data_IF_394471335647
#
_entry.id   IF_394471335647
#
_cell.length_a   1.000
_cell.length_b   1.000
_cell.length_c   1.000
_cell.angle_alpha   90.00
_cell.angle_beta   90.00
_cell.angle_gamma   90.00
#
_symmetry.space_group_name_H-M   'P 1'
#
loop_
_entity.id
_entity.type
_entity.pdbx_description
1 polymer ?
#
# COMPACT_ATOMS: atom_id res chain seq x y z
N UNK A 1 -11.85 -26.58 23.88
CA UNK A 1 -12.54 -24.98 23.42
C UNK A 1 -13.31 -23.74 24.70
N UNK A 2 -12.52 -23.24 25.37
CA UNK A 2 -12.71 -22.13 26.35
C UNK A 2 -12.99 -21.13 25.52
N UNK A 3 -14.91 -20.43 25.64
CA UNK A 3 -15.03 -19.47 25.01
C UNK A 3 -14.19 -18.39 26.05
N UNK A 4 -13.44 -17.27 25.39
CA UNK A 4 -13.01 -15.95 25.88
C UNK A 4 -14.50 -15.37 26.04
N UNK A 5 -14.77 -14.97 27.61
CA UNK A 5 -15.71 -14.13 27.79
C UNK A 5 -15.49 -12.60 27.15
N UNK A 6 -16.25 -11.82 26.66
CA UNK A 6 -15.59 -10.32 26.52
C UNK A 6 -15.13 -9.82 27.64
N UNK A 7 -14.20 -8.78 26.94
CA UNK A 7 -13.96 -8.00 27.66
C UNK A 7 -14.30 -6.47 28.08
N UNK A 8 -14.29 -6.74 29.75
CA UNK A 8 -14.94 -5.29 29.90
C UNK A 8 -14.15 -4.02 29.28
N UNK A 9 -15.03 -3.48 28.92
CA UNK A 9 -14.45 -1.92 28.37
C UNK A 9 -14.01 -0.94 29.68
N UNK A 10 -12.35 -0.58 29.79
CA UNK A 10 -12.64 0.07 30.75
C UNK A 10 -12.05 1.88 30.96
N UNK A 11 -13.26 2.41 31.20
CA UNK A 11 -13.24 3.83 31.41
C UNK A 11 -14.06 3.70 32.49
N UNK A 12 -14.36 4.48 33.83
CA UNK A 12 -14.99 4.18 34.98
C UNK A 12 -16.49 4.96 35.20
N UNK A 13 -16.98 5.06 33.52
CA UNK A 13 -18.81 5.74 33.56
C UNK A 13 -19.01 5.33 31.72
N UNK A 14 -18.60 3.81 31.55
CA UNK A 14 -19.24 3.21 30.53
C UNK A 14 -19.23 4.46 28.94
N UNK A 15 -18.37 5.11 29.07
CA UNK A 15 -18.61 5.96 27.45
C UNK A 15 -17.07 5.88 26.93
N UNK A 16 -17.10 5.50 25.63
CA UNK A 16 -16.48 5.41 24.67
C UNK A 16 -15.56 6.86 24.24
N UNK A 17 -13.70 6.90 24.69
CA UNK A 17 -13.29 7.78 24.40
C UNK A 17 -12.87 7.88 23.43
N UNK A 18 -12.88 9.08 22.45
CA UNK A 18 -11.97 8.99 20.89
C UNK A 18 -11.27 10.08 20.55
N UNK A 19 -10.11 9.53 20.01
CA UNK A 19 -9.76 10.74 19.62
C UNK A 19 -9.60 10.84 17.88
N UNK A 20 -9.72 11.55 17.60
CA UNK A 20 -9.99 12.03 15.87
C UNK A 20 -8.86 12.90 15.17
N UNK A 21 -7.96 12.79 14.23
CA UNK A 21 -7.12 13.80 13.47
C UNK A 21 -8.22 14.78 12.82
N UNK A 22 -9.56 14.17 12.35
CA UNK A 22 -10.06 15.19 11.49
C UNK A 22 -11.32 15.10 11.75
N UNK A 23 -11.82 16.33 12.03
CA UNK A 23 -13.20 16.71 12.12
C UNK A 23 -13.95 16.24 10.74
N UNK A 24 -14.33 15.37 10.45
CA UNK A 24 -14.99 14.87 9.39
C UNK A 24 -15.99 13.48 9.40
N UNK A 25 -16.74 13.05 8.35
CA UNK A 25 -17.72 11.90 8.46
C UNK A 25 -17.41 11.02 9.76
N UNK A 26 -15.93 10.84 9.72
CA UNK A 26 -15.57 9.65 10.91
C UNK A 26 -15.91 10.29 12.39
N UNK A 27 -15.29 11.74 12.30
CA UNK A 27 -15.68 12.34 13.72
C UNK A 27 -17.43 12.60 13.59
N UNK A 28 -18.29 13.16 12.77
CA UNK A 28 -19.67 13.23 12.62
C UNK A 28 -20.22 11.61 13.56
N UNK A 29 -19.70 10.47 13.05
CA UNK A 29 -20.28 9.22 13.46
C UNK A 29 -19.99 8.46 14.59
N UNK A 30 -18.49 8.84 15.53
CA UNK A 30 -18.17 8.97 16.45
C UNK A 30 -19.19 9.77 17.80
N UNK A 31 -19.28 10.71 17.38
CA UNK A 31 -20.54 12.36 18.03
C UNK A 31 -21.89 11.42 17.88
N UNK A 32 -22.37 11.04 16.54
CA UNK A 32 -23.61 10.39 16.49
C UNK A 32 -23.13 9.14 17.36
N UNK A 33 -22.63 8.24 18.22
CA UNK A 33 -22.46 7.43 18.84
C UNK A 33 -22.54 7.41 19.86
N UNK A 34 -22.82 9.11 20.42
CA UNK A 34 -22.24 9.61 21.98
C UNK A 34 -21.23 8.93 22.82
N UNK A 35 -19.81 9.00 21.83
CA UNK A 35 -19.01 8.44 22.16
C UNK A 35 -18.05 10.10 22.42
N UNK A 36 -17.25 10.03 23.75
CA UNK A 36 -16.80 11.57 24.07
C UNK A 36 -15.71 11.31 23.13
N UNK A 37 -15.24 12.63 22.70
CA UNK A 37 -13.79 13.20 22.38
C UNK A 37 -12.75 13.47 23.68
N UNK A 38 -11.79 13.28 23.28
CA UNK A 38 -10.92 13.64 23.98
C UNK A 38 -9.74 14.17 23.77
N UNK A 39 -8.62 15.41 24.07
CA UNK A 39 -7.55 15.93 23.20
C UNK A 39 -6.38 14.94 24.08
N UNK A 40 -6.58 13.93 25.19
CA UNK A 40 -5.57 13.47 25.56
C UNK A 40 -4.98 12.59 24.63
N UNK A 41 -3.46 12.75 24.59
CA UNK A 41 -2.39 11.93 23.95
C UNK A 41 -2.40 10.31 24.23
N UNK A 42 -2.63 10.06 25.38
CA UNK A 42 -2.60 8.86 26.61
C UNK A 42 -3.69 8.09 27.14
N UNK A 43 -5.09 8.97 26.80
CA UNK A 43 -6.11 8.89 27.62
C UNK A 43 -7.38 8.72 27.23
N UNK A 44 -7.49 7.34 26.21
CA UNK A 44 -8.40 7.51 24.53
C UNK A 44 -8.66 6.19 24.84
N UNK A 45 -10.02 5.17 24.23
CA UNK A 45 -10.22 3.67 23.52
C UNK A 45 -9.87 3.68 22.51
N UNK A 46 -9.94 4.49 21.33
CA UNK A 46 -10.01 4.90 19.98
C UNK A 46 -9.92 5.82 19.55
N UNK A 47 -8.38 5.65 18.53
CA UNK A 47 -7.97 7.01 18.21
C UNK A 47 -7.75 6.33 16.35
N UNK A 48 -8.81 7.20 15.87
CA UNK A 48 -8.92 7.61 14.79
C UNK A 48 -7.67 8.21 13.98
N UNK A 49 -6.83 8.00 13.34
CA UNK A 49 -4.98 9.13 13.47
C UNK A 49 -5.12 8.46 11.79
N UNK A 50 -4.37 9.73 10.97
CA UNK A 50 -3.21 9.70 10.02
C UNK A 50 -2.35 8.77 9.86
N UNK A 51 -1.78 8.61 8.63
CA UNK A 51 -0.59 7.78 8.69
C UNK A 51 0.92 8.40 8.90
N UNK A 52 0.25 9.62 9.09
CA UNK A 52 1.77 10.47 9.27
C UNK A 52 1.93 10.56 10.66
N UNK A 53 1.05 10.76 11.31
CA UNK A 53 1.08 10.94 12.69
C UNK A 53 1.41 8.80 13.35
N UNK A 54 1.09 8.10 12.67
CA UNK A 54 1.35 6.84 12.67
C UNK A 54 2.75 6.57 12.96
N UNK A 55 3.30 7.06 11.77
CA UNK A 55 4.82 7.11 11.34
C UNK A 55 5.91 7.70 12.55
N UNK A 56 5.34 9.13 13.19
CA UNK A 56 6.07 9.71 13.86
C UNK A 56 5.86 9.05 15.42
N UNK A 57 4.51 7.96 15.82
CA UNK A 57 4.36 7.79 17.26
C UNK A 57 4.23 6.64 17.62
N UNK A 58 4.07 5.43 16.67
CA UNK A 58 4.11 4.01 16.64
C UNK A 58 5.04 3.40 17.51
N UNK A 59 6.22 3.57 16.56
CA UNK A 59 7.31 2.88 17.60
C UNK A 59 7.78 3.41 18.79
N UNK A 60 7.67 4.23 19.08
CA UNK A 60 7.84 5.42 20.76
C UNK A 60 5.96 4.87 21.53
N UNK A 61 5.36 4.73 21.04
CA UNK A 61 4.28 4.78 22.17
C UNK A 61 3.97 3.02 22.53
N UNK A 62 3.60 3.31 23.59
CA UNK A 62 3.11 1.52 24.41
C UNK A 62 1.80 1.80 24.63
N UNK A 63 0.69 0.94 23.74
CA UNK A 63 -0.70 0.95 23.87
C UNK A 63 -1.11 0.35 24.66
N UNK A 64 -2.02 0.31 25.83
CA UNK A 64 -2.76 -0.69 26.64
C UNK A 64 -3.82 -1.70 25.90
N UNK A 65 -3.91 -2.80 26.57
CA UNK A 65 -5.09 -3.84 26.13
C UNK A 65 -6.04 -3.50 25.68
N UNK A 66 -6.65 -2.52 26.25
CA UNK A 66 -8.35 -1.54 25.47
C UNK A 66 -7.99 -0.99 24.17
N UNK A 67 -6.85 -0.17 24.13
CA UNK A 67 -6.70 0.58 23.01
C UNK A 67 -6.73 0.61 21.95
N UNK A 68 -7.46 1.16 20.60
CA UNK A 68 -7.36 0.26 19.18
C UNK A 68 -7.07 1.67 18.57
N UNK A 69 -6.26 1.33 17.43
CA UNK A 69 -6.02 2.36 16.53
C UNK A 69 -6.35 1.80 15.39
N UNK A 70 -6.65 2.96 14.09
CA UNK A 70 -6.99 2.41 12.64
C UNK A 70 -6.37 2.35 11.71
N UNK A 71 -5.27 1.82 12.29
CA UNK A 71 -4.01 1.32 11.04
C UNK A 71 -2.96 0.23 12.29
N UNK A 72 -2.77 -0.47 11.21
CA UNK A 72 -1.49 -1.34 11.42
C UNK A 72 0.05 -1.05 10.91
N UNK A 73 0.76 -1.05 11.97
CA UNK A 73 2.34 -0.70 11.97
C UNK A 73 3.01 -0.68 10.49
N UNK A 74 2.77 -1.99 9.86
CA UNK A 74 3.63 -2.50 8.79
C UNK A 74 2.03 -1.78 7.38
N UNK A 75 1.38 -1.15 7.61
CA UNK A 75 0.64 -1.11 6.21
C UNK A 75 1.08 -1.02 5.12
N UNK A 76 2.14 -0.57 4.65
CA UNK A 76 2.80 0.04 3.64
C UNK A 76 3.34 -1.40 3.15
N UNK A 77 3.13 -2.42 3.51
CA UNK A 77 3.77 -3.79 2.93
C UNK A 77 3.00 -3.75 1.67
N UNK A 78 1.76 -3.70 2.01
CA UNK A 78 0.71 -3.88 1.15
C UNK A 78 0.27 -2.77 0.40
N UNK A 79 -0.31 -1.45 1.04
CA UNK A 79 -0.25 -0.28 -0.09
C UNK A 79 0.82 0.65 -0.83
N UNK A 80 1.47 0.37 -0.31
CA UNK A 80 3.00 0.68 -1.22
C UNK A 80 3.19 -0.43 -2.70
N UNK A 81 3.28 0.25 -3.88
CA UNK A 81 3.21 -0.36 -4.74
C UNK A 81 4.03 -1.57 -5.30
N UNK A 82 5.38 -0.64 -4.85
CA UNK A 82 6.62 -1.52 -5.18
C UNK A 82 6.56 -2.14 -3.68
N UNK A 83 6.41 -2.63 -2.72
CA UNK A 83 6.43 -3.15 -1.76
C UNK A 83 5.40 -4.53 -1.87
N UNK A 84 3.99 -3.86 -2.50
CA UNK A 84 3.00 -5.26 -2.55
C UNK A 84 3.47 -5.99 -3.92
N UNK A 85 3.87 -5.59 -4.74
CA UNK A 85 4.42 -6.69 -5.97
C UNK A 85 5.97 -7.41 -5.86
N UNK A 86 6.67 -6.56 -4.54
CA UNK A 86 7.77 -7.46 -4.07
C UNK A 86 7.66 -8.66 -3.10
N UNK A 87 6.26 -8.50 -2.49
CA UNK A 87 5.61 -9.28 -1.52
C UNK A 87 5.04 -10.00 -2.17
N UNK A 88 3.85 -10.23 -3.35
CA UNK A 88 3.74 -11.27 -3.89
C UNK A 88 4.56 -11.92 -4.30
N UNK A 89 5.47 -11.51 -5.51
CA UNK A 89 6.19 -12.47 -6.41
C UNK A 89 7.08 -13.23 -5.57
N UNK A 90 7.40 -12.49 -4.07
CA UNK A 90 8.20 -13.43 -3.24
C UNK A 90 6.90 -14.37 -3.04
N UNK A 91 6.45 -14.11 -2.09
CA UNK A 91 5.34 -15.49 -2.47
C UNK A 91 4.69 -16.40 -2.85
N UNK A 92 4.85 -15.97 -4.54
CA UNK A 92 4.75 -17.22 -5.50
C UNK A 92 5.89 -17.58 -5.90
N UNK A 93 6.90 -17.22 -5.52
CA UNK A 93 8.13 -17.65 -6.07
C UNK A 93 8.77 -18.87 -5.10
N UNK A 94 7.83 -18.02 -3.54
CA UNK A 94 7.95 -19.61 -2.46
C UNK A 94 7.63 -20.96 -2.87
N UNK A 95 6.31 -20.58 -3.08
CA UNK A 95 5.06 -21.64 -3.21
C UNK A 95 5.67 -22.74 -4.04
N UNK A 96 6.30 -21.72 -5.50
CA UNK A 96 6.98 -22.87 -6.39
C UNK A 96 8.00 -23.56 -6.13
N UNK A 97 9.01 -23.11 -4.91
CA UNK A 97 10.25 -23.86 -4.66
C UNK A 97 9.54 -25.37 -3.64
N UNK A 98 8.49 -24.70 -3.25
CA UNK A 98 8.15 -25.71 -2.18
C UNK A 98 6.97 -26.94 -3.19
N UNK A 99 6.70 -26.61 -4.42
CA UNK A 99 6.20 -27.31 -4.62
C UNK A 99 4.74 -27.29 -4.95
N UNK A 100 4.58 -26.30 -4.51
CA UNK A 100 3.08 -25.75 -4.32
C UNK A 100 1.90 -25.09 -5.45
N UNK A 101 2.20 -25.68 -6.90
CA UNK A 101 2.48 -25.02 -8.20
C UNK A 101 0.78 -24.48 -7.78
N UNK A 102 -0.15 -25.17 -7.61
CA UNK A 102 -1.32 -25.61 -7.57
C UNK A 102 -2.11 -23.79 -6.33
N UNK A 103 -1.42 -23.70 -5.66
CA UNK A 103 -1.42 -22.43 -4.52
C UNK A 103 -0.48 -21.35 -5.68
N UNK A 104 0.61 -21.40 -6.09
CA UNK A 104 1.66 -20.42 -7.14
C UNK A 104 0.38 -19.83 -8.07
N UNK A 105 -0.21 -21.00 -8.91
CA UNK A 105 -1.42 -20.18 -10.09
C UNK A 105 -2.09 -19.36 -9.60
N UNK A 106 -2.67 -19.19 -8.37
CA UNK A 106 -3.62 -18.48 -7.64
C UNK A 106 -2.86 -17.22 -7.17
N UNK A 107 -1.47 -16.83 -7.94
CA UNK A 107 -0.98 -14.92 -7.66
C UNK A 107 -1.28 -14.76 -9.56
N UNK A 108 -1.61 -15.16 -10.50
CA UNK A 108 -1.75 -15.00 -12.07
C UNK A 108 -2.97 -14.16 -11.99
N UNK A 109 -3.46 -13.31 -10.55
CA UNK A 109 -4.26 -12.16 -11.36
C UNK A 109 -3.89 -10.20 -10.95
N UNK A 110 -2.72 -10.48 -10.99
CA UNK A 110 -1.47 -9.52 -11.36
C UNK A 110 -0.94 -9.26 -12.42
N UNK A 111 -0.58 -8.50 -13.38
CA UNK A 111 -0.49 -8.52 -14.82
C UNK A 111 1.04 -8.21 -14.08
N UNK A 112 2.10 -8.76 -15.38
CA UNK A 112 3.68 -8.71 -15.10
C UNK A 112 3.84 -6.83 -14.66
N UNK A 113 4.41 -6.72 -13.58
CA UNK A 113 4.82 -5.73 -12.72
C UNK A 113 6.41 -5.48 -12.58
N UNK A 114 7.63 -4.28 -13.06
CA UNK A 114 8.74 -4.36 -12.66
C UNK A 114 8.63 -3.01 -11.47
N UNK A 115 10.01 -2.84 -10.72
CA UNK A 115 10.44 -1.30 -10.17
C UNK A 115 11.42 -0.85 -10.79
N UNK A 116 11.38 0.54 -11.28
CA UNK A 116 12.07 0.95 -11.67
C UNK A 116 12.80 2.31 -10.85
N UNK A 117 14.04 2.34 -10.96
CA UNK A 117 15.39 2.21 -12.08
C UNK A 117 15.48 0.50 -11.67
N UNK A 118 15.50 -0.19 -10.37
CA UNK A 118 15.97 -1.31 -9.86
C UNK A 118 15.85 -2.69 -10.94
N UNK A 119 14.66 -3.39 -11.62
CA UNK A 119 14.33 -3.82 -12.36
C UNK A 119 14.00 -3.51 -14.16
N UNK A 120 15.14 -2.13 -13.87
CA UNK A 120 14.65 -2.13 -15.87
C UNK A 120 15.52 -3.00 -16.45
N UNK A 121 16.69 -3.70 -16.53
CA UNK A 121 16.95 -5.16 -17.48
C UNK A 121 16.08 -6.18 -17.69
N UNK A 122 15.17 -6.69 -16.77
CA UNK A 122 13.97 -7.48 -16.35
C UNK A 122 13.16 -7.19 -16.95
N UNK A 123 13.13 -5.86 -17.12
CA UNK A 123 11.83 -5.67 -18.07
C UNK A 123 11.61 -5.40 -19.47
N UNK A 124 13.10 -4.70 -19.79
CA UNK A 124 13.70 -4.80 -20.97
C UNK A 124 13.49 -5.43 -21.62
N UNK A 125 14.04 -6.87 -21.06
CA UNK A 125 13.88 -8.41 -21.61
C UNK A 125 12.19 -8.86 -21.50
N UNK A 126 11.11 -8.38 -21.05
CA UNK A 126 9.99 -8.67 -21.38
C UNK A 126 9.20 -7.92 -22.25
N UNK A 127 10.07 -6.99 -22.51
CA UNK A 127 9.03 -5.69 -23.35
C UNK A 127 9.35 -6.13 -25.19
N UNK A 128 10.52 -6.91 -24.83
CA UNK A 128 10.56 -6.92 -26.14
C UNK A 128 9.94 -8.54 -26.51
N UNK A 129 9.43 -9.36 -25.69
CA UNK A 129 8.46 -10.43 -25.76
C UNK A 129 7.25 -10.35 -26.05
N UNK A 130 6.76 -8.94 -25.57
CA UNK A 130 5.70 -8.18 -26.13
C UNK A 130 5.34 -7.03 -27.05
N UNK A 131 6.18 -6.81 -27.76
CA UNK A 131 5.80 -5.97 -28.51
C UNK A 131 5.11 -5.51 -29.63
N UNK A 132 4.97 -4.34 -28.96
CA UNK A 132 3.45 -3.07 -29.36
C UNK A 132 2.46 -3.37 -28.37
N UNK A 133 2.70 -4.62 -26.96
CA UNK A 133 2.04 -4.19 -25.82
C UNK A 133 1.86 -2.71 -25.25
N UNK A 134 0.88 -2.08 -24.11
CA UNK A 134 0.59 -1.00 -24.01
C UNK A 134 0.93 -1.53 -22.36
N UNK A 135 1.71 -0.29 -21.74
CA UNK A 135 2.46 -0.44 -20.47
C UNK A 135 1.80 1.06 -19.49
N UNK A 136 1.37 0.72 -18.28
CA UNK A 136 1.54 1.78 -17.56
C UNK A 136 2.60 2.33 -16.20
N UNK A 137 2.99 2.91 -16.12
CA UNK A 137 3.77 3.65 -15.34
C UNK A 137 3.07 4.31 -14.06
N UNK A 138 3.52 4.13 -12.76
CA UNK A 138 2.48 4.56 -11.74
C UNK A 138 3.90 4.81 -10.39
N UNK A 139 3.60 6.04 -10.11
CA UNK A 139 4.71 6.00 -8.74
C UNK A 139 4.54 5.33 -7.64
N UNK A 140 5.11 5.02 -6.68
CA UNK A 140 4.99 4.35 -5.89
C UNK A 140 4.40 4.68 -4.66
N UNK A 141 4.40 6.00 -4.06
CA UNK A 141 4.09 6.59 -3.38
C UNK A 141 3.00 7.68 -3.39
N UNK A 142 2.38 7.93 -4.56
CA UNK A 142 1.11 8.79 -5.08
C UNK A 142 0.19 8.22 -5.35
N UNK A 143 -1.05 8.75 -5.08
CA UNK A 143 -2.55 8.48 -5.08
C UNK A 143 -2.98 9.50 -6.20
N UNK A 144 -4.33 8.77 -6.57
CA UNK A 144 -5.47 9.48 -7.31
C UNK A 144 -5.19 9.96 -8.55
N UNK A 145 -3.58 9.08 -9.62
CA UNK A 145 -3.93 8.87 -11.01
C UNK A 145 -2.65 10.33 -11.30
N UNK A 146 -2.13 10.71 -9.92
CA UNK A 146 -1.43 11.67 -10.44
C UNK A 146 0.40 11.25 -10.89
N UNK A 147 0.76 11.56 -11.72
CA UNK A 147 2.44 11.36 -12.29
C UNK A 147 1.96 9.40 -12.89
N UNK A 148 0.74 9.09 -13.46
CA UNK A 148 0.51 8.07 -14.27
C UNK A 148 0.78 8.10 -15.32
N UNK A 149 1.08 7.44 -16.15
CA UNK A 149 1.15 7.96 -17.74
C UNK A 149 1.15 6.34 -18.61
N UNK A 150 0.95 6.22 -19.84
CA UNK A 150 1.01 5.01 -20.63
C UNK A 150 2.06 5.06 -21.51
N UNK A 151 3.05 3.81 -21.99
CA UNK A 151 4.19 3.99 -22.92
C UNK A 151 3.89 2.66 -23.43
N UNK A 152 4.40 2.86 -24.74
CA UNK A 152 4.31 1.70 -25.85
C UNK A 152 5.47 1.82 -26.38
N UNK A 153 6.59 2.59 -25.96
CA UNK A 153 7.82 2.55 -27.08
C UNK A 153 9.55 2.93 -25.62
N UNK A 154 10.17 2.08 -25.72
CA UNK A 154 11.25 2.27 -24.73
C UNK A 154 11.73 3.51 -24.40
N UNK A 155 11.93 4.38 -25.61
CA UNK A 155 12.34 6.00 -25.62
C UNK A 155 11.68 6.76 -24.63
N UNK A 156 10.44 6.02 -24.32
CA UNK A 156 9.71 7.46 -23.78
C UNK A 156 9.74 7.14 -22.23
N UNK A 157 10.83 6.47 -21.69
CA UNK A 157 10.88 5.72 -20.31
C UNK A 157 12.70 6.11 -20.21
N UNK A 158 13.64 6.82 -21.02
CA UNK A 158 15.16 7.02 -20.85
C UNK A 158 15.41 7.12 -19.80
N UNK A 159 14.41 7.87 -18.70
CA UNK A 159 15.43 8.60 -17.63
C UNK A 159 15.33 7.44 -16.32
N UNK A 160 14.98 6.43 -16.61
CA UNK A 160 15.00 5.20 -15.45
C UNK A 160 15.73 4.48 -16.35
N UNK A 161 16.66 4.29 -17.29
CA UNK A 161 17.33 4.05 -17.24
C UNK A 161 18.93 3.98 -16.38
N UNK A 162 19.06 2.94 -16.18
CA UNK A 162 20.44 3.17 -15.08
C UNK A 162 21.75 3.23 -15.78
N UNK A 163 21.70 4.30 -15.72
CA UNK A 163 23.63 5.28 -16.12
C UNK A 163 24.79 4.40 -14.44
N UNK A 164 25.33 3.54 -14.93
CA UNK A 164 25.64 2.95 -13.63
C UNK A 164 27.00 3.61 -13.07
N UNK A 165 26.99 5.19 -13.71
CA UNK A 165 27.95 6.32 -13.14
C UNK A 165 27.26 6.86 -11.58
N UNK A 166 27.44 6.73 -10.60
CA UNK A 166 27.33 7.21 -9.23
C UNK A 166 27.75 8.71 -9.96
N UNK A 167 26.33 9.86 -9.85
CA UNK A 167 26.48 10.79 -10.04
C UNK A 167 25.91 11.75 -9.16
N UNK A 168 26.95 12.51 -8.63
CA UNK A 168 26.22 13.12 -6.78
C UNK A 168 25.76 14.09 -7.13
N UNK A 169 25.26 14.50 -8.47
CA UNK A 169 24.56 15.86 -8.88
C UNK A 169 23.87 15.56 -10.16
N UNK A 170 23.26 14.24 -10.30
CA UNK A 170 21.99 13.69 -11.05
C UNK A 170 20.69 13.38 -10.32
N UNK A 171 19.51 14.45 -10.00
CA UNK A 171 18.53 13.57 -9.05
C UNK A 171 18.36 11.91 -9.58
N UNK A 172 18.09 10.90 -8.73
CA UNK A 172 18.11 10.00 -8.46
C UNK A 172 16.54 9.81 -8.84
N UNK A 173 16.36 9.14 -10.68
CA UNK A 173 14.95 8.97 -11.15
C UNK A 173 14.10 8.55 -9.93
N UNK A 174 12.77 9.17 -9.88
CA UNK A 174 11.90 8.63 -9.05
C UNK A 174 11.48 7.69 -9.64
N UNK A 175 11.00 6.42 -8.08
CA UNK A 175 11.30 5.14 -7.89
C UNK A 175 9.49 4.85 -8.59
N UNK A 176 9.25 4.47 -9.86
CA UNK A 176 8.28 4.26 -10.35
C UNK A 176 7.94 2.22 -10.30
N UNK A 177 6.33 2.11 -10.44
CA UNK A 177 6.25 0.73 -11.37
C UNK A 177 6.26 0.60 -12.07
N UNK A 178 6.50 -0.25 -13.44
CA UNK A 178 6.05 -0.45 -14.54
C UNK A 178 4.95 -1.63 -14.87
N UNK A 179 4.22 -1.46 -14.84
CA UNK A 179 3.39 -2.87 -14.95
C UNK A 179 2.72 -2.76 -16.75
N UNK A 180 2.30 -4.04 -17.04
CA UNK A 180 1.14 -4.55 -18.23
C UNK A 180 -0.13 -3.97 -18.24
N UNK A 181 -0.51 -3.11 -19.24
CA UNK A 181 -1.52 -2.36 -19.12
C UNK A 181 -3.29 -3.62 -19.42
N UNK A 182 -4.03 -3.28 -18.92
CA UNK A 182 -5.16 -3.93 -19.24
C UNK A 182 -5.58 -3.55 -20.51
N UNK A 183 -5.80 -4.14 -21.56
CA UNK A 183 -5.93 -3.51 -22.89
C UNK A 183 -7.49 -3.73 -23.00
N UNK A 184 -8.18 -4.54 -22.21
CA UNK A 184 -9.78 -5.03 -23.14
C UNK A 184 -9.94 -5.46 -21.63
N UNK A 185 -10.78 -3.89 -20.65
CA UNK A 185 -11.10 -4.18 -19.21
C UNK A 185 -12.30 -4.65 -19.88
N UNK A 186 -13.46 -5.71 -19.20
CA UNK A 186 -14.76 -5.56 -18.84
C UNK A 186 -15.08 -4.44 -19.07
N UNK A 187 -16.20 -3.88 -20.34
CA UNK A 187 -16.96 -2.58 -20.19
C UNK A 187 -18.34 -2.74 -19.66
N UNK A 188 -18.86 -1.44 -19.13
CA UNK A 188 -20.12 -1.92 -18.54
C UNK A 188 -20.98 -0.32 -19.03
N UNK A 189 -22.00 -0.24 -19.97
CA UNK A 189 -22.21 0.96 -21.09
C UNK A 189 -20.87 1.41 -21.88
N UNK A 190 -20.06 0.40 -22.49
CA UNK A 190 -19.34 0.66 -23.33
C UNK A 190 -18.48 1.91 -22.50
N UNK A 191 -18.22 1.63 -20.79
CA UNK A 191 -16.87 2.22 -20.48
C UNK A 191 -16.12 1.75 -19.58
#
# INVERSE_FOLDING_TARGET
MRRREPVPPPGSNGQVRFRCTFHNTIYDVFRARGWQETDSDVDWDVAWIDTGWLRENFDTMHLAEHQRLNHFRNHYELTRKDNLIKNLKRTQRQLQREGKEEEARKYDFFPGTYVLPADYGLFVEEFKHHAGAIWIMKPIGKAQGKGIFLFNKLSQITDWKKDHRWKSDNPQAETYVVQRYVENPLLVGGK
#
